data_IF_666422524116
#
_entry.id   IF_666422524116
#
_cell.length_a   1.000
_cell.length_b   1.000
_cell.length_c   1.000
_cell.angle_alpha   90.00
_cell.angle_beta   90.00
_cell.angle_gamma   90.00
#
_symmetry.space_group_name_H-M   'P 1'
#
loop_
_entity.id
_entity.type
_entity.pdbx_description
1 polymer ?
#
# COMPACT_ATOMS: atom_id res chain seq x y z
N UNK A 1 -0.27 -4.40 5.58
CA UNK A 1 -0.06 -4.62 4.03
C UNK A 1 0.56 -5.24 3.09
N UNK A 2 2.16 -5.12 3.81
CA UNK A 2 3.33 -5.58 3.09
C UNK A 2 3.47 -6.66 3.69
N UNK A 3 2.94 -7.25 4.56
CA UNK A 3 3.51 -8.61 5.81
C UNK A 3 3.07 -9.75 5.20
N UNK A 4 3.85 -10.99 5.48
CA UNK A 4 4.06 -12.26 5.21
C UNK A 4 2.93 -13.00 5.83
N UNK A 5 1.36 -11.92 6.39
CA UNK A 5 0.34 -12.37 6.81
C UNK A 5 -0.99 -12.59 6.12
N UNK A 6 -1.83 -13.34 6.14
CA UNK A 6 -3.20 -13.29 5.59
C UNK A 6 -3.87 -11.94 5.90
N UNK A 7 -3.91 -11.66 6.93
CA UNK A 7 -4.14 -10.57 7.88
C UNK A 7 -3.96 -9.32 7.54
N UNK A 8 -2.22 -9.59 6.58
CA UNK A 8 -1.41 -8.41 6.60
C UNK A 8 -2.13 -7.24 5.19
N UNK A 9 -3.26 -7.25 4.46
CA UNK A 9 -3.89 -6.88 3.87
C UNK A 9 -5.24 -6.24 4.15
N UNK A 10 -5.27 -5.17 4.51
CA UNK A 10 -6.34 -4.02 5.24
C UNK A 10 -6.83 -3.10 4.31
N UNK A 11 -8.52 -2.98 4.15
CA UNK A 11 -8.92 -2.02 3.50
C UNK A 11 -8.51 -0.23 3.80
N UNK A 12 -8.49 -0.52 5.06
CA UNK A 12 -7.99 0.97 5.83
C UNK A 12 -6.54 1.56 5.46
N UNK A 13 -5.46 0.76 5.35
CA UNK A 13 -4.52 1.79 5.20
C UNK A 13 -4.41 1.91 3.75
N UNK A 14 -5.14 3.11 3.58
CA UNK A 14 -5.10 3.39 1.88
C UNK A 14 -3.67 4.48 1.63
N UNK A 15 -3.42 4.05 0.39
CA UNK A 15 -2.28 5.02 -0.31
C UNK A 15 -2.28 6.28 0.31
N UNK A 16 -3.36 7.54 0.21
CA UNK A 16 -3.93 8.18 0.83
C UNK A 16 -3.98 9.23 1.95
N UNK A 17 -4.38 7.89 2.65
CA UNK A 17 -4.18 7.87 3.99
C UNK A 17 -2.95 7.88 4.64
N UNK A 18 -1.75 6.74 4.44
CA UNK A 18 -0.60 6.47 4.78
C UNK A 18 0.62 7.90 4.37
N UNK A 19 0.24 8.62 2.97
CA UNK A 19 0.86 9.83 2.72
C UNK A 19 0.69 10.90 3.38
N UNK A 20 -0.54 10.79 3.99
CA UNK A 20 -1.50 11.98 4.26
C UNK A 20 -0.90 11.71 5.76
N UNK A 21 -0.63 10.90 7.11
CA UNK A 21 -0.18 10.88 7.96
C UNK A 21 1.26 11.18 7.98
N UNK A 22 2.65 11.11 6.50
CA UNK A 22 3.21 11.27 6.59
C UNK A 22 3.61 12.44 6.30
N UNK A 23 2.95 13.61 5.47
CA UNK A 23 2.81 14.56 5.32
C UNK A 23 2.83 15.74 6.57
N UNK A 24 1.92 14.84 7.34
CA UNK A 24 1.50 15.89 8.88
C UNK A 24 2.87 15.38 9.81
N UNK A 25 2.85 14.32 9.69
CA UNK A 25 4.66 14.07 10.49
C UNK A 25 6.09 15.39 9.98
N UNK A 26 6.02 14.89 8.91
CA UNK A 26 6.67 15.53 8.17
C UNK A 26 7.20 17.61 8.23
N UNK A 27 5.70 17.81 8.45
CA UNK A 27 5.37 19.52 9.14
C UNK A 27 5.73 19.58 10.72
N UNK A 28 5.55 18.69 11.31
CA UNK A 28 6.13 18.60 12.36
C UNK A 28 5.89 17.11 13.32
N UNK A 29 6.65 16.77 14.10
CA UNK A 29 6.63 15.84 14.90
C UNK A 29 5.78 15.59 16.05
N UNK A 30 5.25 14.67 15.88
CA UNK A 30 4.21 14.53 16.46
C UNK A 30 3.65 12.83 17.91
N UNK A 31 3.34 12.93 18.83
CA UNK A 31 3.20 11.82 19.03
C UNK A 31 2.24 10.98 18.31
N UNK A 32 1.42 9.73 18.43
CA UNK A 32 0.76 8.83 17.74
C UNK A 32 -0.88 9.71 17.97
N UNK A 33 -0.83 9.93 19.33
CA UNK A 33 -2.54 10.69 19.76
C UNK A 33 -2.46 11.36 19.06
N UNK A 34 -1.48 12.53 18.89
CA UNK A 34 -1.46 13.89 18.51
C UNK A 34 -1.94 13.62 16.46
N UNK A 35 -1.30 12.28 15.97
CA UNK A 35 -1.29 12.25 14.77
C UNK A 35 -2.87 11.90 14.73
N UNK A 36 -3.20 10.48 15.59
CA UNK A 36 -4.98 10.43 15.58
C UNK A 36 -6.14 11.41 15.31
N UNK A 37 -5.54 12.26 16.58
CA UNK A 37 -6.68 13.65 16.22
C UNK A 37 -6.61 14.69 15.26
N UNK A 38 -5.53 14.70 14.66
CA UNK A 38 -5.21 15.50 13.46
C UNK A 38 -5.64 15.06 12.51
N UNK A 39 -5.91 13.50 12.36
CA UNK A 39 -6.48 13.16 11.01
C UNK A 39 -7.55 12.59 11.05
N UNK A 40 -8.61 12.63 12.51
CA UNK A 40 -10.12 12.40 12.60
C UNK A 40 -10.76 13.75 12.92
N UNK A 41 -9.68 15.02 12.83
CA UNK A 41 -10.51 15.72 12.76
C UNK A 41 -11.03 16.26 14.27
N UNK A 42 -10.20 15.72 15.27
CA UNK A 42 -10.90 15.41 16.52
C UNK A 42 -11.93 15.03 17.04
N UNK A 43 -12.30 13.50 15.96
CA UNK A 43 -13.01 12.83 16.25
C UNK A 43 -13.09 11.78 17.40
N UNK A 44 -13.98 11.33 18.50
CA UNK A 44 -13.13 10.26 19.29
C UNK A 44 -13.85 8.86 18.88
N UNK A 45 -14.27 8.97 17.60
CA UNK A 45 -14.79 7.47 17.26
C UNK A 45 -13.90 6.84 16.93
N UNK A 46 -14.06 5.41 18.09
CA UNK A 46 -12.78 4.34 18.08
C UNK A 46 -12.36 3.55 16.83
N UNK A 47 -13.08 4.15 15.70
CA UNK A 47 -13.17 3.21 14.72
C UNK A 47 -12.53 3.38 13.60
N UNK A 48 -12.84 5.15 13.53
CA UNK A 48 -11.91 6.06 12.79
C UNK A 48 -10.37 5.52 12.98
N UNK A 49 -9.90 6.21 14.41
CA UNK A 49 -9.11 6.28 15.42
C UNK A 49 -8.27 4.65 15.09
N UNK A 50 -8.98 4.01 14.55
CA UNK A 50 -8.17 2.52 14.87
C UNK A 50 -7.69 2.47 13.09
N UNK A 51 -8.81 3.28 12.37
CA UNK A 51 -7.93 2.78 10.49
C UNK A 51 -6.82 4.30 10.61
N UNK A 52 -6.81 4.87 11.09
CA UNK A 52 -5.74 5.85 11.21
C UNK A 52 -3.91 5.07 12.02
N UNK A 53 -4.51 4.18 12.93
CA UNK A 53 -3.42 3.73 13.78
C UNK A 53 -2.88 2.45 12.64
N UNK A 54 -3.65 1.91 12.14
CA UNK A 54 -3.35 1.23 11.22
C UNK A 54 -2.49 1.28 9.64
N UNK A 55 -2.90 3.11 9.30
CA UNK A 55 -2.27 3.67 8.62
C UNK A 55 -0.93 4.11 8.74
N UNK A 56 -0.67 4.88 10.11
CA UNK A 56 0.66 4.92 10.89
C UNK A 56 1.57 3.60 11.08
N UNK A 57 0.99 2.80 11.35
CA UNK A 57 1.81 0.95 11.20
C UNK A 57 2.11 1.12 10.10
N UNK A 58 1.32 1.08 8.82
CA UNK A 58 1.99 0.98 7.41
C UNK A 58 3.41 1.91 7.26
N UNK A 59 3.16 3.03 7.64
CA UNK A 59 4.09 4.03 7.42
C UNK A 59 5.53 3.73 8.35
N UNK A 60 5.32 2.96 9.55
CA UNK A 60 5.87 2.87 10.84
C UNK A 60 7.08 1.55 10.06
N UNK A 61 5.80 0.39 10.11
CA UNK A 61 6.93 -0.60 10.28
C UNK A 61 6.69 -1.55 8.94
N UNK A 62 5.86 -1.13 7.55
CA UNK A 62 6.32 -1.79 6.70
C UNK A 62 6.58 -1.32 5.86
N UNK A 63 6.63 0.33 5.62
CA UNK A 63 7.73 1.22 4.45
C UNK A 63 8.60 2.29 5.01
N UNK A 64 8.77 1.99 6.55
CA UNK A 64 9.97 2.62 6.89
C UNK A 64 9.91 3.94 7.00
N UNK A 65 9.01 4.62 6.24
CA UNK A 65 9.13 6.45 6.05
C UNK A 65 8.69 7.08 7.37
N UNK A 66 8.20 6.89 7.99
CA UNK A 66 8.16 7.33 9.71
C UNK A 66 9.37 6.14 10.73
N UNK A 67 9.66 6.83 11.66
CA UNK A 67 9.99 6.18 12.96
C UNK A 67 9.64 6.73 14.01
N UNK A 68 9.79 6.13 15.27
CA UNK A 68 9.87 6.43 16.46
C UNK A 68 10.92 7.26 16.60
N UNK A 69 10.77 8.03 17.74
CA UNK A 69 11.98 8.82 18.61
C UNK A 69 11.64 9.52 19.42
N UNK A 70 11.54 8.52 20.59
CA UNK A 70 11.30 8.82 22.14
C UNK A 70 9.38 8.72 22.02
N UNK A 71 8.91 9.28 22.47
CA UNK A 71 7.50 9.39 22.56
C UNK A 71 6.46 10.09 21.31
N UNK A 72 7.61 10.27 20.29
CA UNK A 72 7.17 11.50 18.92
C UNK A 72 7.74 10.25 17.55
N UNK A 73 6.81 10.62 16.55
CA UNK A 73 6.94 9.80 15.41
C UNK A 73 7.44 11.12 14.17
N UNK A 74 8.68 10.92 13.89
CA UNK A 74 9.38 11.83 13.06
C UNK A 74 9.55 11.11 11.28
N UNK A 75 9.94 11.86 10.74
CA UNK A 75 10.39 11.20 9.01
C UNK A 75 11.84 10.50 9.16
N UNK A 76 11.52 9.62 8.57
CA UNK A 76 12.60 8.72 8.55
C UNK A 76 13.67 8.84 7.01
N UNK A 77 12.92 9.39 6.17
CA UNK A 77 13.18 9.40 4.70
C UNK A 77 13.33 10.92 4.15
N UNK A 78 13.98 10.97 3.26
CA UNK A 78 14.19 12.40 2.80
C UNK A 78 12.35 13.06 2.63
N UNK A 79 12.50 14.57 2.58
CA UNK A 79 10.95 15.08 2.25
C UNK A 79 10.45 14.86 0.70
N UNK A 80 11.83 14.34 -0.08
CA UNK A 80 10.81 14.39 -1.33
C UNK A 80 10.22 13.63 -1.70
N UNK A 81 10.37 12.20 -1.05
CA UNK A 81 9.81 11.39 -0.95
C UNK A 81 8.14 11.20 -0.64
N UNK A 82 8.17 11.93 -0.45
CA UNK A 82 6.17 12.33 0.08
C UNK A 82 5.84 13.45 -0.59
N UNK A 83 6.73 14.25 -1.51
CA UNK A 83 6.23 15.25 -1.87
C UNK A 83 4.93 15.24 -2.77
N UNK A 84 4.95 14.29 -3.81
CA UNK A 84 4.07 13.94 -4.96
C UNK A 84 3.49 12.40 -4.29
N UNK A 85 2.63 12.53 -4.75
CA UNK A 85 2.03 10.97 -4.99
C UNK A 85 2.70 10.10 -5.84
N UNK A 86 3.93 10.59 -6.81
CA UNK A 86 4.48 9.80 -7.99
C UNK A 86 6.11 9.47 -6.99
N UNK A 87 6.59 10.56 -6.35
CA UNK A 87 7.60 10.25 -5.84
C UNK A 87 7.12 9.60 -4.65
N UNK A 88 6.33 9.58 -3.95
CA UNK A 88 5.73 8.35 -2.83
C UNK A 88 5.48 6.78 -3.62
N UNK A 89 4.71 6.61 -4.38
CA UNK A 89 4.64 5.58 -5.77
C UNK A 89 5.87 4.82 -5.61
N UNK A 90 7.26 6.01 -6.30
CA UNK A 90 8.12 5.12 -6.76
C UNK A 90 8.88 4.48 -5.22
N UNK A 91 9.04 5.11 -4.51
CA UNK A 91 9.66 4.86 -3.21
C UNK A 91 8.55 3.29 -2.65
N UNK A 92 7.33 3.42 -2.43
CA UNK A 92 6.71 2.41 -1.92
C UNK A 92 6.83 0.89 -3.37
N UNK A 93 6.78 1.29 -4.17
CA UNK A 93 6.94 0.32 -5.37
C UNK A 93 8.32 -0.70 -5.28
N UNK A 94 9.50 0.34 -4.82
CA UNK A 94 10.80 -0.74 -4.82
C UNK A 94 11.03 -1.14 -3.55
N UNK A 95 10.18 -1.19 -2.46
CA UNK A 95 10.42 -2.04 -1.11
C UNK A 95 9.17 -3.10 -1.13
N UNK A 96 8.15 -2.40 -1.59
CA UNK A 96 7.34 -3.56 -2.33
C UNK A 96 7.37 -4.88 -2.93
N UNK A 97 7.77 -4.54 -3.75
CA UNK A 97 8.18 -6.01 -5.42
C UNK A 97 9.69 -5.92 -4.65
N UNK A 98 10.47 -5.40 -4.01
CA UNK A 98 11.18 -6.29 -3.34
C UNK A 98 11.35 -7.77 -2.56
N UNK A 99 10.23 -7.61 -1.73
CA UNK A 99 9.47 -8.96 -0.99
C UNK A 99 8.67 -9.84 -1.63
N UNK A 100 9.13 -10.91 -1.84
CA UNK A 100 8.84 -11.62 -2.59
C UNK A 100 7.69 -12.43 -2.22
N UNK A 101 7.38 -12.43 -0.74
CA UNK A 101 6.62 -13.53 0.23
C UNK A 101 5.70 -13.08 1.41
N UNK A 102 5.57 -11.46 0.73
CA UNK A 102 4.21 -10.70 1.07
C UNK A 102 2.98 -11.29 0.60
N UNK A 103 2.16 -11.19 1.47
CA UNK A 103 0.90 -12.04 0.86
C UNK A 103 0.09 -10.94 -0.66
N UNK A 104 0.57 -9.55 -0.64
CA UNK A 104 0.61 -8.33 -1.35
C UNK A 104 0.73 -9.41 -2.34
N UNK A 105 2.12 -9.78 -2.77
CA UNK A 105 2.94 -10.16 -4.17
C UNK A 105 2.41 -11.37 -4.60
N UNK A 106 2.04 -12.21 -3.47
CA UNK A 106 1.42 -13.44 -3.59
C UNK A 106 0.14 -13.60 -4.76
N UNK A 107 -0.59 -12.44 -3.79
CA UNK A 107 -1.82 -12.16 -4.18
C UNK A 107 -1.58 -11.43 -5.72
N UNK A 108 -1.13 -10.74 -5.97
CA UNK A 108 -0.74 -9.86 -7.32
C UNK A 108 -0.02 -10.96 -7.91
N UNK A 109 0.74 -12.13 -7.93
CA UNK A 109 1.14 -12.69 -9.12
C UNK A 109 -0.07 -14.08 -9.36
N UNK A 110 -0.70 -14.29 -8.42
CA UNK A 110 -1.95 -15.72 -8.73
C UNK A 110 -2.88 -14.61 -9.75
N UNK A 111 -2.76 -13.44 -9.22
CA UNK A 111 -4.27 -12.78 -9.84
C UNK A 111 -3.70 -12.29 -11.53
N UNK A 112 -2.63 -12.00 -11.70
CA UNK A 112 -1.73 -11.92 -13.19
C UNK A 112 -1.38 -13.13 -13.64
N UNK A 113 -1.62 -14.38 -13.12
CA UNK A 113 -1.75 -15.58 -13.98
C UNK A 113 -2.89 -15.99 -13.88
N UNK A 114 -4.28 -15.46 -13.62
CA UNK A 114 -5.73 -15.95 -14.26
C UNK A 114 -5.65 -16.00 -15.52
N UNK A 115 -5.10 -14.88 -16.35
CA UNK A 115 -5.22 -14.17 -17.47
C UNK A 115 -6.76 -14.11 -17.67
N UNK A 116 -6.91 -14.36 -18.73
CA UNK A 116 -8.89 -14.28 -18.83
C UNK A 116 -9.66 -15.03 -18.25
N UNK A 117 -9.07 -15.49 -17.41
CA UNK A 117 -10.17 -16.14 -16.08
C UNK A 117 -10.49 -15.38 -15.29
N UNK A 118 -9.83 -14.09 -15.10
CA UNK A 118 -10.11 -12.96 -14.32
C UNK A 118 -11.31 -12.17 -14.58
N UNK A 119 -11.61 -12.61 -15.65
CA UNK A 119 -13.60 -12.16 -16.23
C UNK A 119 -14.16 -12.88 -15.87
N UNK A 120 -13.94 -14.17 -14.97
CA UNK A 120 -15.40 -14.63 -14.28
C UNK A 120 -15.45 -14.88 -13.12
N UNK A 121 -14.17 -13.90 -12.44
CA UNK A 121 -14.22 -13.72 -11.18
C UNK A 121 -14.80 -12.54 -10.46
N UNK A 122 -16.19 -12.60 -10.41
CA UNK A 122 -17.59 -11.72 -10.24
C UNK A 122 -17.09 -10.63 -9.06
N UNK A 123 -16.62 -11.65 -7.92
CA UNK A 123 -16.86 -10.88 -6.57
C UNK A 123 -15.38 -10.66 -5.71
N UNK A 124 -15.12 -10.16 -4.70
CA UNK A 124 -14.02 -10.06 -4.04
C UNK A 124 -13.70 -10.88 -3.25
N UNK A 125 -15.02 -11.30 -2.68
CA UNK A 125 -15.12 -12.68 -1.70
C UNK A 125 -14.92 -14.01 -2.97
N UNK A 126 -15.17 -14.08 -3.82
CA UNK A 126 -14.97 -15.09 -5.03
C UNK A 126 -13.64 -15.29 -5.26
N UNK A 127 -13.09 -14.05 -5.71
CA UNK A 127 -11.92 -13.77 -6.01
C UNK A 127 -10.47 -14.46 -4.27
N UNK A 128 -11.20 -13.91 -3.11
CA UNK A 128 -10.19 -14.28 -2.23
C UNK A 128 -10.87 -16.08 -2.10
N UNK A 129 -11.86 -16.42 -1.94
CA UNK A 129 -11.61 -17.78 -2.10
C UNK A 129 -11.04 -19.02 -2.78
N UNK A 130 -11.17 -18.36 -4.51
CA UNK A 130 -10.51 -19.01 -5.07
C UNK A 130 -9.21 -18.96 -5.02
N UNK A 131 -8.78 -17.79 -5.05
CA UNK A 131 -7.02 -17.58 -4.51
C UNK A 131 -6.53 -18.46 -3.15
N UNK A 132 -7.45 -18.77 -2.46
CA UNK A 132 -7.01 -19.58 -1.34
C UNK A 132 -7.41 -20.97 -0.97
N UNK A 133 -8.55 -21.53 -2.35
CA UNK A 133 -8.19 -22.71 -2.60
C UNK A 133 -6.98 -23.51 -3.94
N UNK A 134 -6.50 -22.31 -4.47
CA UNK A 134 -5.48 -22.91 -5.38
C UNK A 134 -3.82 -22.35 -4.43
N UNK A 135 -3.89 -21.48 -3.68
CA UNK A 135 -1.91 -20.98 -3.08
C UNK A 135 -2.52 -21.42 -1.83
N UNK A 136 -1.91 -21.85 -0.90
CA UNK A 136 -1.96 -22.20 0.15
C UNK A 136 -1.55 -21.15 1.43
N UNK A 137 -1.01 -20.81 1.44
CA UNK A 137 -0.11 -19.90 2.12
C UNK A 137 -1.38 -18.44 1.61
N UNK A 138 -1.93 -18.50 0.69
CA UNK A 138 -3.18 -17.39 0.85
C UNK A 138 -4.36 -18.11 1.71
N UNK A 139 -5.03 -19.18 2.19
CA UNK A 139 -5.60 -19.94 2.29
C UNK A 139 -7.19 -19.10 3.41
N UNK A 140 -6.18 -17.95 4.32
CA UNK A 140 -6.95 -17.24 4.96
C UNK A 140 -7.36 -15.49 4.36
N UNK A 141 -7.22 -15.89 2.88
CA UNK A 141 -7.52 -14.87 2.62
C UNK A 141 -8.74 -14.43 2.15
N UNK A 142 -9.54 -12.96 2.67
CA UNK A 142 -10.70 -12.78 2.63
C UNK A 142 -11.08 -11.64 2.01
N UNK A 143 -12.40 -11.50 1.51
CA UNK A 143 -12.73 -10.36 0.64
C UNK A 143 -12.21 -8.66 1.18
N UNK A 144 -11.88 -8.77 2.54
CA UNK A 144 -11.46 -7.49 2.92
C UNK A 144 -9.94 -6.98 2.84
N UNK A 145 -9.66 -8.25 2.92
CA UNK A 145 -8.15 -8.10 2.10
C UNK A 145 -7.59 -7.82 0.49
N UNK A 146 -8.65 -8.53 -0.24
CA UNK A 146 -8.65 -8.21 -1.88
C UNK A 146 -9.33 -6.83 -1.67
N UNK A 147 -9.84 -6.29 -1.27
CA UNK A 147 -10.42 -4.43 -1.06
C UNK A 147 -9.50 -3.65 -0.71
N UNK A 148 -8.33 -4.12 0.06
CA UNK A 148 -7.20 -3.28 0.46
C UNK A 148 -6.34 -3.77 -0.74
N UNK A 149 -5.78 -4.52 -1.13
CA UNK A 149 -4.76 -4.98 -2.18
C UNK A 149 -5.57 -4.01 -3.45
N UNK A 150 -6.71 -4.05 -4.02
CA UNK A 150 -6.97 -2.88 -4.83
C UNK A 150 -6.66 -1.64 -4.83
N UNK A 151 -6.60 -1.21 -3.64
CA UNK A 151 -6.27 0.15 -3.57
C UNK A 151 -4.90 0.61 -3.75
N UNK A 152 -3.98 -0.21 -3.40
CA UNK A 152 -2.26 -0.53 -3.74
C UNK A 152 -2.29 -0.77 -4.97
N UNK A 153 -2.57 -1.88 -5.36
CA UNK A 153 -2.36 -2.24 -6.64
C UNK A 153 -2.81 -1.05 -8.11
N UNK A 154 -3.99 -0.24 -8.08
CA UNK A 154 -4.17 1.24 -8.45
C UNK A 154 -3.20 2.08 -8.03
N UNK A 155 -2.82 2.29 -7.59
CA UNK A 155 -1.47 3.31 -7.05
C UNK A 155 -0.08 2.61 -7.65
N UNK A 156 -0.03 1.36 -6.92
CA UNK A 156 1.20 1.43 -8.11
C UNK A 156 1.32 0.80 -9.25
N UNK A 157 0.11 1.36 -10.03
CA UNK A 157 0.10 0.79 -11.26
C UNK A 157 0.18 -0.02 -11.76
N UNK A 158 -0.37 -1.55 -11.08
CA UNK A 158 -0.34 -2.58 -11.79
C UNK A 158 -1.97 -2.83 -12.01
N UNK A 159 -2.45 -1.83 -12.56
CA UNK A 159 -3.88 -1.71 -13.25
C UNK A 159 -4.55 -0.41 -12.92
N UNK A 160 -5.85 -0.02 -12.98
CA UNK A 160 -6.99 0.45 -12.86
C UNK A 160 -8.19 -0.27 -12.72
N UNK A 161 -9.19 0.51 -11.91
CA UNK A 161 -9.74 -0.06 -11.28
C UNK A 161 -11.40 0.32 -12.40
N UNK A 162 -12.42 -1.15 -12.62
CA UNK A 162 -13.52 -0.74 -13.12
C UNK A 162 -14.38 -1.63 -12.63
N UNK A 163 -15.02 -0.98 -12.16
CA UNK A 163 -15.97 -2.00 -11.04
C UNK A 163 -15.66 -2.24 -10.11
N UNK A 164 -15.92 -3.95 -10.43
CA UNK A 164 -15.33 -5.00 -8.91
C UNK A 164 -13.76 -5.65 -9.91
N UNK A 165 -13.44 -5.12 -11.31
CA UNK A 165 -12.72 -5.92 -11.78
C UNK A 165 -11.30 -4.61 -11.63
N UNK A 166 -9.97 -5.40 -11.74
CA UNK A 166 -8.53 -4.21 -11.72
C UNK A 166 -8.18 -5.02 -13.19
N UNK A 167 -8.44 -3.98 -14.11
CA UNK A 167 -7.61 -4.20 -15.63
C UNK A 167 -6.35 -4.03 -15.42
N UNK A 168 -5.61 -4.85 -15.95
CA UNK A 168 -4.19 -4.75 -16.00
C UNK A 168 -3.62 -3.91 -16.97
N UNK A 169 -3.21 -2.78 -16.31
CA UNK A 169 -2.11 -1.56 -17.19
C UNK A 169 -0.63 -1.50 -16.41
N UNK A 170 0.17 -1.75 -17.25
CA UNK A 170 1.77 -1.40 -16.35
C UNK A 170 2.08 -0.35 -16.83
N UNK A 171 1.34 0.31 -18.30
CA UNK A 171 1.78 1.79 -18.25
C UNK A 171 2.12 2.83 -17.28
N UNK A 172 1.81 3.03 -15.95
CA UNK A 172 2.25 4.10 -15.19
C UNK A 172 3.25 3.01 -14.46
N UNK A 173 3.65 2.17 -13.91
CA UNK A 173 4.19 1.11 -13.55
C UNK A 173 5.73 1.16 -14.74
N UNK A 174 5.45 1.14 -15.84
CA UNK A 174 6.55 1.36 -16.48
C UNK A 174 7.28 2.90 -17.08
N UNK A 175 6.61 3.75 -17.01
CA UNK A 175 6.50 5.38 -16.59
C UNK A 175 7.77 5.20 -15.43
N UNK A 176 7.39 5.06 -14.25
CA UNK A 176 8.20 5.03 -13.16
C UNK A 176 9.64 4.37 -13.09
N UNK A 177 9.21 2.93 -13.86
CA UNK A 177 10.69 2.67 -13.73
C UNK A 177 11.76 3.00 -14.68
N UNK A 178 11.11 3.37 -16.04
CA UNK A 178 11.95 4.65 -17.03
C UNK A 178 12.50 6.02 -16.11
N UNK A 179 11.92 6.71 -15.20
CA UNK A 179 12.28 7.72 -14.82
C UNK A 179 12.88 7.25 -14.17
N UNK A 180 13.16 6.29 -13.10
CA UNK A 180 14.50 5.59 -12.32
C UNK A 180 15.16 5.57 -12.92
N UNK A 181 15.50 4.60 -13.71
CA UNK A 181 16.46 4.09 -14.31
C UNK A 181 17.64 5.71 -15.10
N UNK A 182 16.43 6.82 -15.61
CA UNK A 182 16.87 7.37 -16.61
C UNK A 182 17.58 8.67 -15.36
N UNK A 183 17.41 8.54 -14.20
CA UNK A 183 17.64 9.68 -13.32
C UNK A 183 19.13 9.15 -12.72
N UNK A 184 19.00 7.94 -12.42
CA UNK A 184 20.52 6.96 -11.93
C UNK A 184 21.43 7.22 -13.09
N UNK A 185 21.43 6.83 -14.01
CA UNK A 185 22.42 6.95 -15.44
C UNK A 185 22.89 8.13 -15.73
N UNK A 186 22.01 9.30 -15.55
CA UNK A 186 22.70 10.43 -15.29
C UNK A 186 23.22 11.27 -14.65
N UNK A 187 23.17 10.87 -13.27
CA UNK A 187 23.98 11.49 -12.37
C UNK A 187 25.36 10.79 -12.09
N UNK A 188 25.82 10.27 -12.80
CA UNK A 188 27.24 9.73 -13.06
C UNK A 188 28.02 9.97 -13.53
N UNK A 189 27.42 10.99 -14.78
CA UNK A 189 28.49 11.83 -15.95
C UNK A 189 28.07 13.21 -15.24
#
# INVERSE_FOLDING_TARGET
MFKVNPDGMRMEPTPERVISVCRLIAHKSMTRDEVRRAMTLGSNDEKELDQINKSVNVALEELSIIKAQADNLVLAVDPDVIASPATFRRYVSSRVFAAKDTTFHMFTKWLISQNERIFSLKSWEGMAKTCGSEVKELSALNENAVLGWRFWAAFLGLGYLSGTMIIPNMKLRLEDILATTYTEKFRHD
#
